data_IF_319694222983
#
_entry.id   IF_319694222983
#
_cell.length_a   1.000
_cell.length_b   1.000
_cell.length_c   1.000
_cell.angle_alpha   90.00
_cell.angle_beta   90.00
_cell.angle_gamma   90.00
#
_symmetry.space_group_name_H-M   'P 1'
#
loop_
_entity.id
_entity.type
_entity.pdbx_description
1 polymer ?
#
# COMPACT_ATOMS: atom_id res chain seq x y z
N UNK A 1 -0.24 7.94 3.99
CA UNK A 1 0.99 7.04 5.45
C UNK A 1 1.91 6.58 5.01
N UNK A 2 2.96 7.32 5.09
CA UNK A 2 4.03 6.11 5.74
C UNK A 2 4.49 5.16 6.40
N UNK A 3 4.70 3.99 5.57
CA UNK A 3 4.85 2.46 7.24
C UNK A 3 6.45 2.65 6.73
N UNK A 4 7.36 2.80 7.46
CA UNK A 4 8.55 2.31 7.82
C UNK A 4 8.98 0.92 7.60
N UNK A 5 9.35 0.43 6.70
CA UNK A 5 10.02 -0.75 6.50
C UNK A 5 11.29 -1.31 6.89
N UNK A 6 11.49 -2.57 7.74
CA UNK A 6 13.08 -2.94 8.16
C UNK A 6 13.52 -3.99 7.46
N UNK A 7 13.35 -4.19 5.95
CA UNK A 7 13.87 -4.45 4.78
C UNK A 7 15.44 -4.37 4.64
N UNK A 8 16.32 -5.65 4.31
CA UNK A 8 17.27 -5.68 4.62
C UNK A 8 17.83 -5.51 2.60
N UNK A 9 18.64 -4.33 2.42
CA UNK A 9 18.88 -4.19 1.68
C UNK A 9 20.39 -3.55 1.68
N UNK A 10 21.19 -3.63 0.16
CA UNK A 10 22.59 -2.79 0.24
C UNK A 10 22.58 -1.14 0.87
N UNK A 11 23.12 -0.81 1.90
CA UNK A 11 23.62 0.05 2.39
C UNK A 11 22.74 0.56 3.33
N UNK A 12 21.83 -0.58 3.98
CA UNK A 12 21.12 -0.44 5.04
C UNK A 12 21.99 -1.30 5.85
N UNK A 13 21.61 -0.89 7.42
CA UNK A 13 22.07 -1.68 8.36
C UNK A 13 21.01 -2.26 9.21
N UNK A 14 20.10 -3.09 9.02
CA UNK A 14 19.09 -3.90 9.78
C UNK A 14 19.63 -5.34 10.57
N UNK A 15 19.89 -5.13 11.60
CA UNK A 15 20.10 -6.22 12.39
C UNK A 15 19.19 -6.83 13.41
N UNK A 16 19.60 -8.27 13.17
CA UNK A 16 18.06 -8.86 13.76
C UNK A 16 18.76 -10.22 14.39
N UNK A 17 18.09 -10.84 15.67
CA UNK A 17 18.32 -12.07 15.94
C UNK A 17 17.53 -13.20 15.02
N UNK A 18 17.91 -13.92 15.07
CA UNK A 18 17.12 -15.53 14.42
C UNK A 18 15.79 -15.57 14.35
N UNK A 19 15.49 -15.76 15.46
CA UNK A 19 14.21 -16.46 16.06
C UNK A 19 12.76 -15.00 16.18
N UNK A 20 13.99 -13.93 15.93
CA UNK A 20 12.48 -13.21 15.74
C UNK A 20 12.38 -12.75 14.39
N UNK A 21 13.24 -13.29 13.41
CA UNK A 21 13.15 -12.87 11.96
C UNK A 21 12.41 -14.24 11.56
N UNK A 22 12.45 -15.42 11.71
CA UNK A 22 11.60 -16.63 11.46
C UNK A 22 10.25 -15.88 11.87
N UNK A 23 10.20 -15.71 13.23
CA UNK A 23 8.42 -15.30 13.83
C UNK A 23 8.08 -14.48 13.10
N UNK A 24 9.03 -13.07 12.76
CA UNK A 24 8.40 -12.17 12.10
C UNK A 24 8.44 -12.62 10.65
N UNK A 25 8.86 -13.58 9.96
CA UNK A 25 7.99 -13.77 8.77
C UNK A 25 6.98 -14.80 8.49
N UNK A 26 6.74 -15.26 9.41
CA UNK A 26 5.41 -15.98 9.78
C UNK A 26 4.11 -15.45 9.67
N UNK A 27 4.71 -14.34 11.00
CA UNK A 27 3.65 -12.96 10.78
C UNK A 27 3.07 -12.32 9.92
N UNK A 28 3.95 -11.96 9.03
CA UNK A 28 3.94 -10.94 7.58
C UNK A 28 3.14 -11.66 6.40
N UNK A 29 3.61 -13.00 6.61
CA UNK A 29 2.69 -13.63 5.53
C UNK A 29 1.64 -13.85 6.27
N UNK A 30 0.98 -14.07 7.14
CA UNK A 30 -0.16 -14.18 8.11
C UNK A 30 -0.93 -12.89 7.98
N UNK A 31 -0.19 -11.36 7.89
CA UNK A 31 -0.83 -10.38 7.78
C UNK A 31 -1.08 -10.13 6.21
N UNK A 32 -0.06 -10.14 5.33
CA UNK A 32 -0.28 -9.92 3.97
C UNK A 32 -1.76 -10.53 3.74
N UNK A 33 -1.55 -11.93 4.56
CA UNK A 33 -2.95 -13.26 3.69
C UNK A 33 -3.98 -12.48 4.38
N UNK A 34 -4.12 -11.91 5.59
CA UNK A 34 -5.51 -11.43 6.25
C UNK A 34 -5.69 -10.23 5.73
N UNK A 35 -5.14 -9.25 5.22
CA UNK A 35 -5.11 -7.81 5.05
C UNK A 35 -5.39 -8.00 3.39
N UNK A 36 -4.91 -8.82 2.66
CA UNK A 36 -4.91 -9.53 1.07
C UNK A 36 -4.28 -8.06 0.53
N UNK A 37 -2.95 -7.12 1.31
CA UNK A 37 -2.32 -6.40 0.58
C UNK A 37 -0.84 -6.54 0.38
N UNK A 38 -0.22 -6.45 -0.41
CA UNK A 38 1.73 -6.56 -0.79
C UNK A 38 1.85 -5.82 0.33
N UNK A 39 1.87 -5.86 2.00
CA UNK A 39 2.77 -5.51 2.82
C UNK A 39 4.21 -6.04 2.83
N UNK A 40 5.35 -5.60 3.03
CA UNK A 40 6.35 -5.90 3.52
C UNK A 40 6.62 -6.16 5.54
N UNK A 41 6.25 -5.03 5.90
CA UNK A 41 6.68 -4.76 7.39
C UNK A 41 5.57 -4.34 7.96
N UNK A 42 4.24 -5.12 8.52
CA UNK A 42 3.28 -4.36 9.61
C UNK A 42 3.83 -4.17 10.89
N UNK A 43 5.04 -4.74 10.94
CA UNK A 43 5.64 -5.00 12.70
C UNK A 43 6.77 -4.14 12.73
N UNK A 44 6.72 -2.60 11.47
CA UNK A 44 7.77 -1.48 11.72
C UNK A 44 7.09 -0.66 12.46
N UNK A 45 7.42 -0.27 13.93
CA UNK A 45 6.56 0.80 14.88
C UNK A 45 6.45 2.10 14.00
N UNK A 46 7.48 2.55 13.35
CA UNK A 46 7.41 3.78 12.36
C UNK A 46 6.23 3.77 11.65
N UNK A 47 5.41 4.84 11.84
CA UNK A 47 4.40 5.02 11.31
C UNK A 47 4.30 6.55 11.05
N UNK A 48 3.96 7.15 9.65
CA UNK A 48 3.41 8.39 9.10
C UNK A 48 2.97 8.76 8.97
N UNK A 49 1.13 9.21 9.32
CA UNK A 49 0.34 9.83 9.04
C UNK A 49 0.13 10.97 9.21
N UNK A 50 -0.38 12.07 7.94
CA UNK A 50 -0.77 13.46 7.82
C UNK A 50 -1.66 14.00 8.86
N UNK A 51 -2.17 14.40 9.37
CA UNK A 51 -2.89 15.08 10.08
C UNK A 51 -4.07 15.76 9.68
N UNK A 52 -5.25 15.58 9.77
CA UNK A 52 -5.91 15.55 8.85
C UNK A 52 -7.62 14.80 8.96
N UNK A 53 -8.64 14.82 8.56
CA UNK A 53 -10.27 14.56 8.86
C UNK A 53 -10.03 12.90 8.05
N UNK A 54 -8.90 12.27 7.07
CA UNK A 54 -9.31 11.14 7.04
C UNK A 54 -8.23 10.06 8.62
N UNK A 55 -7.44 10.78 8.88
CA UNK A 55 -6.95 10.16 10.21
C UNK A 55 -7.50 10.00 11.21
N UNK A 56 -8.02 11.37 11.24
CA UNK A 56 -9.41 11.48 12.53
C UNK A 56 -10.26 10.46 12.52
N UNK A 57 -10.92 9.72 11.14
CA UNK A 57 -11.52 9.23 11.30
C UNK A 57 -11.14 7.45 11.12
N UNK A 58 -9.87 7.41 11.06
CA UNK A 58 -9.27 5.93 11.16
C UNK A 58 -8.95 5.59 12.93
N UNK A 59 -8.83 6.76 13.36
CA UNK A 59 -9.06 6.71 14.88
C UNK A 59 -9.97 6.95 15.82
N UNK A 60 -10.79 7.19 15.05
CA UNK A 60 -12.44 7.49 15.79
C UNK A 60 -13.05 6.51 16.66
N UNK A 61 -12.84 5.20 16.53
CA UNK A 61 -13.30 4.11 16.95
C UNK A 61 -11.75 3.50 17.74
N UNK A 62 -12.71 2.81 18.84
CA UNK A 62 -10.96 1.88 19.64
C UNK A 62 -10.61 0.51 18.75
N UNK A 63 -9.21 0.60 18.93
CA UNK A 63 -8.37 -0.35 18.30
C UNK A 63 -9.25 -2.03 18.87
N UNK A 64 -9.77 -3.19 17.89
CA UNK A 64 -9.95 -4.06 18.36
C UNK A 64 -8.89 -4.84 19.37
N UNK A 65 -7.58 -4.71 18.41
CA UNK A 65 -7.07 -5.24 19.08
C UNK A 65 -5.52 -4.18 19.22
N UNK A 66 -5.05 -4.43 20.83
CA UNK A 66 -3.67 -3.61 20.90
C UNK A 66 -2.46 -3.78 20.75
N UNK A 67 -2.24 -5.22 20.12
CA UNK A 67 -0.90 -5.83 19.56
C UNK A 67 -0.81 -5.87 18.14
N UNK A 68 -2.18 -5.71 17.32
CA UNK A 68 -1.93 -5.90 16.24
C UNK A 68 -2.82 -4.52 15.66
N UNK A 69 -2.42 -3.24 16.38
CA UNK A 69 -2.90 -2.16 15.92
C UNK A 69 -2.63 -1.08 14.26
N UNK A 70 -1.06 -1.85 14.00
CA UNK A 70 -0.72 -1.13 12.68
C UNK A 70 -1.68 -2.37 11.76
N UNK A 71 -2.04 -3.44 11.99
CA UNK A 71 -2.63 -4.24 10.75
C UNK A 71 -4.57 -3.81 10.42
N UNK A 72 -4.58 -3.54 11.88
CA UNK A 72 -6.00 -2.75 12.12
C UNK A 72 -6.18 -1.67 11.24
N UNK A 73 -5.29 -0.77 11.27
CA UNK A 73 -4.83 0.67 11.03
C UNK A 73 -5.14 0.16 9.47
N UNK A 74 -4.41 -0.32 8.70
CA UNK A 74 -4.86 -0.74 7.41
C UNK A 74 -5.87 -1.53 7.18
N UNK A 75 -6.87 -2.23 7.81
CA UNK A 75 -7.63 -2.68 7.68
C UNK A 75 -8.59 -1.30 7.52
N UNK A 76 -8.81 -0.64 8.78
CA UNK A 76 -9.41 0.52 8.28
C UNK A 76 -9.24 1.49 7.46
N UNK A 77 -7.80 1.81 6.80
CA UNK A 77 -7.95 2.61 6.01
C UNK A 77 -8.72 2.08 4.50
N UNK A 78 -8.39 0.34 4.41
CA UNK A 78 -8.80 -0.04 3.26
C UNK A 78 -10.30 -0.04 2.95
N UNK A 79 -11.14 -0.21 4.02
CA UNK A 79 -12.27 0.08 4.78
C UNK A 79 -12.77 1.73 4.15
N UNK A 80 -11.92 2.46 4.48
CA UNK A 80 -12.32 3.95 4.25
C UNK A 80 -12.11 4.43 3.04
N UNK A 81 -11.14 3.65 2.30
CA UNK A 81 -10.88 3.47 0.98
C UNK A 81 -12.02 3.47 0.01
N UNK A 82 -12.82 1.88 0.42
CA UNK A 82 -13.96 1.44 -0.29
C UNK A 82 -15.10 2.48 0.10
N UNK A 83 -14.97 2.97 1.19
CA UNK A 83 -16.65 3.77 1.32
C UNK A 83 -16.19 5.14 0.74
N UNK A 84 -15.32 5.50 0.23
CA UNK A 84 -15.49 6.80 -0.63
C UNK A 84 -15.49 6.27 -2.21
N UNK A 85 -14.79 4.98 -2.65
CA UNK A 85 -15.13 4.82 -4.04
C UNK A 85 -16.54 4.47 -4.59
N UNK A 86 -16.89 4.87 -5.85
CA UNK A 86 -17.69 4.68 -6.30
C UNK A 86 -17.92 3.29 -6.98
N UNK A 87 -16.95 2.56 -6.60
CA UNK A 87 -16.48 1.23 -7.35
C UNK A 87 -16.01 0.32 -6.21
N UNK A 88 -17.24 -0.83 -6.70
CA UNK A 88 -16.38 -1.98 -5.43
C UNK A 88 -15.62 -3.24 -6.31
N UNK A 89 -14.40 -2.63 -7.09
CA UNK A 89 -13.76 -3.15 -7.44
C UNK A 89 -12.73 -3.56 -6.70
N UNK A 90 -11.78 -4.56 -6.31
CA UNK A 90 -10.66 -4.82 -5.75
C UNK A 90 -9.33 -4.27 -6.03
N UNK A 91 -9.26 -4.42 -7.63
CA UNK A 91 -7.80 -3.57 -8.31
C UNK A 91 -7.94 -2.79 -8.37
N UNK A 92 -8.86 -1.74 -8.62
CA UNK A 92 -8.75 -0.15 -8.26
C UNK A 92 -8.96 0.34 -7.06
N UNK A 93 -9.29 -0.20 -6.24
CA UNK A 93 -8.45 -0.59 -4.20
C UNK A 93 -7.20 -0.52 -4.25
N UNK A 94 -6.80 -1.79 -4.39
CA UNK A 94 -5.20 -1.74 -4.32
C UNK A 94 -3.99 -0.60 -5.15
N UNK A 95 -4.89 -0.11 -6.18
CA UNK A 95 -4.22 0.87 -6.97
C UNK A 95 -4.61 2.81 -6.27
N UNK A 96 -5.62 2.65 -5.71
CA UNK A 96 -5.62 3.70 -4.75
C UNK A 96 -4.95 3.51 -3.78
N UNK A 97 -5.09 2.25 -2.77
CA UNK A 97 -4.27 2.35 -1.29
C UNK A 97 -2.98 2.30 -2.30
N UNK A 98 -2.19 1.65 -3.32
CA UNK A 98 -0.54 2.11 -3.51
C UNK A 98 -0.62 3.19 -3.56
N UNK A 99 -1.29 4.06 -3.98
CA UNK A 99 -1.12 5.60 -4.22
C UNK A 99 -1.11 6.50 -2.88
N UNK A 100 -1.43 6.25 -1.91
CA UNK A 100 -1.69 6.80 -0.52
C UNK A 100 -1.08 6.12 0.45
N UNK A 101 -0.47 4.68 0.41
CA UNK A 101 0.27 4.26 1.24
C UNK A 101 1.39 3.69 0.95
N UNK A 102 2.77 4.49 1.64
CA UNK A 102 4.55 3.60 0.74
C UNK A 102 4.98 3.38 2.27
N UNK A 103 5.43 2.17 1.65
CA UNK A 103 6.76 1.71 2.19
C UNK A 103 8.00 2.09 2.42
N UNK A 104 8.65 2.55 3.31
CA UNK A 104 9.90 3.80 3.52
C UNK A 104 10.58 2.27 4.31
N UNK A 105 12.24 2.36 3.51
CA UNK A 105 13.14 1.63 4.22
C UNK A 105 13.40 2.22 5.42
N UNK A 106 13.62 1.40 6.27
CA UNK A 106 14.76 2.36 7.79
C UNK A 106 16.32 1.77 7.01
N UNK A 107 17.24 3.61 7.15
CA UNK A 107 18.40 3.11 6.82
C UNK A 107 19.09 2.48 8.14
N UNK A 108 18.88 2.26 9.49
CA UNK A 108 19.37 1.64 10.77
C UNK A 108 18.52 1.36 11.21
N UNK A 109 18.40 0.24 11.64
CA UNK A 109 17.94 -0.29 12.84
C UNK A 109 18.33 -1.24 13.42
N UNK A 110 18.58 -1.46 14.73
CA UNK A 110 18.48 -2.51 15.47
C UNK A 110 17.96 -3.09 16.18
N UNK A 111 18.36 -4.46 16.36
CA UNK A 111 17.25 -5.45 17.91
C UNK A 111 17.92 -5.34 19.28
N UNK A 112 16.95 -4.56 19.91
CA UNK A 112 17.54 -4.48 21.18
C UNK A 112 16.67 -5.78 21.82
N UNK A 113 17.75 -6.29 22.92
CA UNK A 113 17.57 -7.84 23.94
C UNK A 113 17.40 -7.32 24.76
N UNK A 114 16.23 -8.58 25.20
CA UNK A 114 15.13 -8.56 26.34
C UNK A 114 13.64 -8.70 25.49
N UNK A 115 13.10 -9.70 24.70
CA UNK A 115 12.12 -10.53 24.37
C UNK A 115 11.07 -10.30 25.22
N UNK A 116 10.19 -9.31 24.82
CA UNK A 116 8.90 -9.88 26.00
C UNK A 116 7.80 -10.99 24.98
N UNK A 117 7.77 -11.44 23.65
CA UNK A 117 7.18 -12.19 22.75
C UNK A 117 7.54 -13.59 23.15
N UNK A 118 6.57 -14.46 24.16
CA UNK A 118 6.24 -15.34 24.17
C UNK A 118 5.62 -16.09 23.23
N UNK A 119 6.09 -17.60 22.84
CA UNK A 119 5.33 -18.18 21.66
C UNK A 119 4.32 -18.74 21.94
N UNK A 120 3.50 -18.53 23.07
CA UNK A 120 1.91 -18.63 23.18
C UNK A 120 1.45 -16.79 22.70
N UNK A 121 2.32 -15.82 22.68
CA UNK A 121 2.04 -15.21 21.49
C UNK A 121 1.44 -15.06 19.90
N UNK A 122 2.15 -16.17 19.61
CA UNK A 122 1.73 -17.03 17.83
C UNK A 122 0.09 -17.14 17.68
N UNK A 123 -0.48 -18.01 18.54
CA UNK A 123 -1.66 -18.25 18.19
C UNK A 123 -2.42 -17.04 18.86
N UNK A 124 -2.48 -16.03 19.70
CA UNK A 124 -2.52 -15.02 19.90
C UNK A 124 -2.76 -14.06 19.02
N UNK A 125 -1.46 -13.99 18.00
CA UNK A 125 -1.58 -12.79 17.00
C UNK A 125 -2.93 -13.74 15.53
N UNK A 126 -2.67 -14.93 15.64
CA UNK A 126 -3.70 -15.86 14.63
C UNK A 126 -4.99 -15.42 15.38
N UNK A 127 -5.52 -15.54 16.19
CA UNK A 127 -6.68 -15.27 16.63
C UNK A 127 -6.97 -13.45 16.62
N UNK A 128 -6.58 -12.50 16.68
CA UNK A 128 -6.56 -11.04 16.39
C UNK A 128 -6.49 -10.83 14.98
N UNK A 129 -5.98 -11.75 14.10
CA UNK A 129 -5.70 -11.64 12.91
C UNK A 129 -7.55 -11.96 12.00
N UNK A 130 -7.76 -13.12 12.89
CA UNK A 130 -9.27 -13.56 12.39
C UNK A 130 -9.92 -12.64 13.29
N UNK A 131 -9.97 -11.94 14.15
CA UNK A 131 -11.15 -11.04 14.06
C UNK A 131 -11.28 -9.83 13.66
N UNK A 132 -10.04 -9.08 13.21
CA UNK A 132 -9.53 -8.06 12.53
C UNK A 132 -10.49 -8.42 10.76
N UNK A 133 -10.04 -9.53 10.24
CA UNK A 133 -10.78 -10.16 9.11
C UNK A 133 -12.44 -9.94 8.81
N UNK A 134 -12.84 -10.27 10.22
CA UNK A 134 -14.33 -10.67 10.72
C UNK A 134 -14.84 -9.24 10.75
N UNK A 135 -13.90 -8.43 11.12
CA UNK A 135 -14.63 -6.86 11.66
C UNK A 135 -14.37 -6.16 10.55
N UNK A 136 -13.68 -6.57 9.13
CA UNK A 136 -13.73 -5.47 8.53
C UNK A 136 -13.82 -6.65 7.09
N UNK A 137 -15.27 -6.51 6.46
CA UNK A 137 -15.47 -7.20 5.09
C UNK A 137 -14.82 -6.73 4.44
N UNK A 138 -14.32 -5.41 3.70
CA UNK A 138 -13.71 -5.19 2.85
C UNK A 138 -12.78 -5.99 2.60
N UNK A 139 -12.19 -6.58 3.38
CA UNK A 139 -10.65 -7.51 3.13
C UNK A 139 -11.36 -8.89 2.71
N UNK A 140 -12.70 -9.38 2.63
CA UNK A 140 -13.29 -11.12 2.41
C UNK A 140 -13.48 -10.78 0.82
N UNK A 141 -14.05 -9.40 0.08
CA UNK A 141 -14.33 -9.43 -1.49
C UNK A 141 -13.42 -10.01 -2.54
N UNK A 142 -13.58 -10.94 -3.19
CA UNK A 142 -12.83 -11.45 -4.20
C UNK A 142 -12.46 -10.47 -5.55
N UNK A 143 -11.48 -10.91 -6.04
CA UNK A 143 -11.61 -9.70 -7.55
C UNK A 143 -12.37 -9.88 -7.89
N UNK A 144 -13.41 -8.74 -8.43
CA UNK A 144 -14.11 -8.72 -9.57
C UNK A 144 -13.49 -9.11 -10.52
N UNK A 145 -13.61 -10.01 -11.51
CA UNK A 145 -13.08 -10.73 -12.90
C UNK A 145 -13.10 -9.87 -13.86
N UNK A 146 -12.00 -9.71 -13.93
CA UNK A 146 -11.96 -7.96 -15.59
C UNK A 146 -12.15 -6.72 -15.31
N UNK A 147 -10.93 -6.25 -15.37
CA UNK A 147 -11.01 -4.95 -15.65
C UNK A 147 -11.77 -4.50 -17.03
N UNK A 148 -13.37 -3.80 -16.58
CA UNK A 148 -13.23 -2.98 -18.18
C UNK A 148 -12.28 -2.29 -19.30
N UNK A 149 -12.17 -2.95 -20.50
CA UNK A 149 -11.47 -2.34 -21.41
C UNK A 149 -11.38 -0.63 -21.01
N UNK A 150 -10.28 0.34 -21.11
CA UNK A 150 -10.65 1.67 -20.70
C UNK A 150 -11.57 2.03 -22.17
N UNK A 151 -12.22 2.74 -21.70
CA UNK A 151 -13.26 3.60 -22.97
C UNK A 151 -12.18 3.79 -24.08
N UNK A 152 -12.87 3.42 -25.06
CA UNK A 152 -11.57 3.91 -26.69
C UNK A 152 -11.46 5.53 -26.23
N UNK A 153 -10.44 5.80 -26.73
CA UNK A 153 -10.34 7.28 -26.63
C UNK A 153 -10.76 7.71 -28.32
N UNK A 154 -12.12 8.58 -28.11
CA UNK A 154 -12.38 8.87 -29.41
C UNK A 154 -11.31 9.27 -30.79
N UNK A 155 -11.10 8.89 -31.54
CA UNK A 155 -10.51 8.53 -32.72
C UNK A 155 -9.91 10.08 -33.23
N UNK A 156 -9.23 10.87 -32.56
CA UNK A 156 -8.93 12.08 -32.68
C UNK A 156 -9.37 12.19 -34.59
N UNK A 157 -10.32 13.11 -35.10
CA UNK A 157 -10.35 13.79 -36.37
C UNK A 157 -9.15 13.66 -37.06
N UNK A 158 -8.54 12.71 -37.92
CA UNK A 158 -7.76 13.12 -38.81
C UNK A 158 -8.26 14.30 -39.88
N UNK A 159 -7.18 15.05 -39.61
CA UNK A 159 -7.55 16.34 -40.38
C UNK A 159 -7.51 15.82 -41.99
N UNK A 160 -8.82 16.35 -43.09
CA UNK A 160 -8.71 16.34 -44.11
C UNK A 160 -7.62 17.14 -44.80
N UNK A 161 -6.64 16.65 -45.21
CA UNK A 161 -5.59 17.20 -46.23
C UNK A 161 -6.48 18.31 -47.25
N UNK A 162 -5.68 19.33 -47.51
CA UNK A 162 -6.62 20.28 -48.41
C UNK A 162 -4.86 20.41 -49.11
N UNK A 163 -5.17 20.36 -50.04
CA UNK A 163 -3.44 20.85 -50.95
C UNK A 163 -4.17 22.28 -51.35
N UNK A 164 -3.23 23.23 -51.66
CA UNK A 164 -2.61 23.70 -52.10
C UNK A 164 -1.90 25.09 -51.79
N UNK A 165 -0.79 24.65 -52.74
CA UNK A 165 0.27 26.15 -53.62
C UNK A 165 0.22 26.38 -52.77
N UNK A 166 1.81 27.39 -52.40
CA UNK A 166 2.23 28.68 -52.35
C UNK A 166 4.09 28.73 -52.22
N UNK A 167 4.93 28.88 -53.56
CA UNK A 167 6.12 29.34 -52.68
C UNK A 167 6.31 30.25 -52.65
N UNK A 168 7.25 29.96 -51.47
CA UNK A 168 8.15 31.29 -50.79
C UNK A 168 9.61 30.86 -50.87
N UNK A 169 10.43 31.71 -51.25
CA UNK A 169 12.20 31.38 -51.38
C UNK A 169 12.32 31.09 -49.71
N UNK A 170 13.67 30.64 -49.09
CA UNK A 170 14.55 30.78 -48.21
C UNK A 170 15.81 30.69 -48.41
N UNK A 171 16.42 32.08 -48.22
CA UNK A 171 17.74 32.44 -48.31
C UNK A 171 19.09 31.48 -47.67
N UNK A 172 19.77 31.07 -48.31
CA UNK A 172 20.93 30.30 -47.16
C UNK A 172 21.74 31.29 -46.15
N UNK A 173 22.41 30.43 -44.99
CA UNK A 173 22.93 31.05 -43.45
C UNK A 173 24.23 31.77 -44.12
N UNK A 174 24.74 32.53 -44.55
CA UNK A 174 26.24 32.64 -44.75
C UNK A 174 26.90 32.62 -43.01
N UNK A 175 27.68 32.09 -43.02
CA UNK A 175 28.83 31.93 -42.07
C UNK A 175 29.55 32.77 -41.46
N UNK A 176 29.60 32.95 -40.32
CA UNK A 176 30.83 34.34 -39.51
C UNK A 176 31.31 33.48 -38.44
#
# INVERSE_FOLDING_TARGET
MLLGSRVRMMGHRIERQWARHAFGRLFAIAAATTLRLPIYDTQCGAKLLRAGESTRQLFERPFLTRWLFDVELLARYDSWVRDMSEYDDRVRREVELSRRIHEFPLSDWRDVAGSKVKPLDLPRALWQLRAIRRAYPSLSRPAAGRLPSRPETPASPRGRGNTNDSRADVPEPRSC
#
